data_IF_036964523947
#
_entry.id   IF_036964523947
#
_cell.length_a   1.000
_cell.length_b   1.000
_cell.length_c   1.000
_cell.angle_alpha   90.00
_cell.angle_beta   90.00
_cell.angle_gamma   90.00
#
_symmetry.space_group_name_H-M   'P 1'
#
loop_
_entity.id
_entity.type
_entity.pdbx_description
1 polymer ?
#
# COMPACT_ATOMS: atom_id res chain seq x y z
N UNK A 1 17.24 -9.65 3.92
CA UNK A 1 16.67 -9.20 2.62
C UNK A 1 16.16 -7.74 3.23
N UNK A 2 15.99 -6.65 2.89
CA UNK A 2 15.57 -5.39 2.79
C UNK A 2 14.29 -5.73 2.85
N UNK A 3 13.28 -5.01 4.23
CA UNK A 3 11.87 -4.82 3.60
C UNK A 3 11.67 -3.29 2.88
N UNK A 4 10.36 -3.38 2.75
CA UNK A 4 9.41 -2.35 1.72
C UNK A 4 9.70 -0.71 2.31
N UNK A 5 9.92 -0.82 3.87
CA UNK A 5 10.40 0.67 4.15
C UNK A 5 11.74 0.97 4.12
N UNK A 6 12.22 -0.22 3.87
CA UNK A 6 13.66 0.38 4.31
C UNK A 6 14.48 0.45 3.13
N UNK A 7 13.67 -0.22 1.17
CA UNK A 7 13.85 0.35 0.00
C UNK A 7 13.26 1.11 -0.25
N UNK A 8 12.04 1.67 -0.22
CA UNK A 8 12.00 3.10 0.14
C UNK A 8 12.38 4.08 0.76
N UNK A 9 12.67 4.34 1.93
CA UNK A 9 13.97 4.95 2.46
C UNK A 9 15.61 5.05 1.51
N UNK A 10 15.96 4.16 1.34
CA UNK A 10 17.32 4.10 0.40
C UNK A 10 17.00 4.70 -1.04
N UNK A 11 15.82 4.42 -1.45
CA UNK A 11 15.94 4.57 -2.98
C UNK A 11 15.52 6.20 -2.62
N UNK A 12 15.43 6.54 -1.93
CA UNK A 12 14.99 7.87 -2.24
C UNK A 12 15.80 8.97 -1.53
N UNK A 13 16.70 8.40 -0.44
CA UNK A 13 18.42 9.12 -0.38
C UNK A 13 18.87 9.13 -1.62
N UNK A 14 19.12 7.91 -2.04
CA UNK A 14 19.72 8.03 -3.12
C UNK A 14 19.66 8.82 -4.43
N UNK A 15 18.11 9.29 -4.92
CA UNK A 15 17.59 9.58 -5.70
C UNK A 15 18.15 11.22 -5.13
N UNK A 16 17.87 11.51 -4.45
CA UNK A 16 18.06 12.89 -3.84
C UNK A 16 19.56 13.55 -3.42
N UNK A 17 20.28 12.68 -3.09
CA UNK A 17 21.59 12.51 -3.27
C UNK A 17 21.39 12.74 -0.67
N UNK A 18 20.54 12.79 -0.27
CA UNK A 18 20.05 13.06 0.97
C UNK A 18 20.34 12.49 1.77
N UNK A 19 20.97 12.84 3.40
CA UNK A 19 21.44 12.13 4.22
C UNK A 19 19.63 11.80 5.09
N UNK A 20 19.68 10.82 6.07
CA UNK A 20 19.09 10.53 7.18
C UNK A 20 18.69 11.68 7.93
N UNK A 21 19.75 12.61 7.85
CA UNK A 21 19.60 13.26 8.91
C UNK A 21 18.56 14.91 8.28
N UNK A 22 18.76 14.79 6.71
CA UNK A 22 17.86 15.70 5.97
C UNK A 22 16.48 15.10 5.89
N UNK A 23 16.53 13.88 5.92
CA UNK A 23 15.19 13.38 5.98
C UNK A 23 13.89 13.90 7.12
N UNK A 24 14.87 13.17 7.97
CA UNK A 24 14.73 13.74 9.36
C UNK A 24 13.73 15.40 9.86
N UNK A 25 14.98 16.18 9.25
CA UNK A 25 15.02 17.33 9.17
C UNK A 25 13.60 18.00 8.36
N UNK A 26 12.97 17.75 7.57
CA UNK A 26 12.17 17.99 6.36
C UNK A 26 10.62 17.43 7.14
N UNK A 27 11.02 15.99 7.84
CA UNK A 27 9.59 15.79 8.21
C UNK A 27 9.23 15.81 9.51
N UNK A 28 10.11 16.76 10.48
CA UNK A 28 9.98 16.73 11.92
C UNK A 28 10.38 15.60 12.41
N UNK A 29 11.25 14.85 12.46
CA UNK A 29 11.45 13.43 13.09
C UNK A 29 12.81 13.25 13.76
N UNK A 30 12.86 12.28 15.07
CA UNK A 30 13.99 12.17 15.45
C UNK A 30 14.93 11.37 14.36
N UNK A 31 16.52 11.83 14.38
CA UNK A 31 17.40 11.15 12.77
C UNK A 31 17.74 9.85 13.43
N UNK A 32 17.31 9.45 14.68
CA UNK A 32 17.58 7.46 15.33
C UNK A 32 16.30 7.25 14.92
N UNK A 33 14.95 8.03 15.00
CA UNK A 33 14.06 7.34 14.01
C UNK A 33 13.96 6.98 12.62
N UNK A 34 13.76 7.93 12.19
CA UNK A 34 14.51 7.73 10.16
C UNK A 34 15.73 6.07 10.34
N UNK A 35 17.12 6.90 10.91
CA UNK A 35 17.77 5.43 10.93
C UNK A 35 17.07 3.78 11.60
N UNK A 36 16.34 4.02 12.48
CA UNK A 36 16.18 2.96 13.15
C UNK A 36 15.24 2.52 11.94
N UNK A 37 14.12 2.74 11.11
CA UNK A 37 13.16 2.29 10.50
C UNK A 37 14.29 1.71 8.81
N UNK A 38 15.10 2.91 8.75
CA UNK A 38 16.07 2.25 7.59
C UNK A 38 16.99 0.94 7.62
N UNK A 39 17.37 0.37 8.81
CA UNK A 39 17.91 -0.38 9.63
C UNK A 39 17.23 -1.62 10.09
N UNK A 40 15.92 -1.34 10.54
CA UNK A 40 15.19 -2.58 11.07
C UNK A 40 15.00 -3.54 10.11
N UNK A 41 15.42 -4.92 9.95
CA UNK A 41 15.18 -5.93 8.89
C UNK A 41 13.52 -5.69 9.35
N UNK A 42 12.87 -6.24 10.43
CA UNK A 42 11.51 -6.74 10.79
C UNK A 42 11.00 -5.80 11.97
N UNK A 43 9.58 -4.86 11.06
CA UNK A 43 8.80 -4.26 12.05
C UNK A 43 7.94 -5.17 12.47
N UNK A 44 7.69 -5.24 14.10
CA UNK A 44 6.95 -6.45 14.76
C UNK A 44 5.77 -5.25 14.84
N UNK A 45 5.75 -3.75 14.82
CA UNK A 45 4.28 -2.95 15.26
C UNK A 45 4.69 -1.76 14.06
N UNK A 46 3.52 -1.89 13.73
CA UNK A 46 3.15 -0.46 13.18
C UNK A 46 3.80 0.15 13.80
N UNK A 47 4.54 1.57 12.83
CA UNK A 47 5.06 2.98 13.17
C UNK A 47 3.62 3.71 13.69
N UNK A 48 3.96 4.43 14.74
CA UNK A 48 2.68 4.94 15.14
C UNK A 48 2.44 6.62 13.86
N UNK A 49 0.48 6.60 14.00
CA UNK A 49 0.95 7.53 12.62
C UNK A 49 1.20 9.08 12.73
N UNK A 50 1.48 9.62 13.31
CA UNK A 50 2.53 10.85 13.18
C UNK A 50 4.26 10.87 12.69
N UNK A 51 4.44 9.05 13.23
CA UNK A 51 5.61 8.73 12.49
C UNK A 51 5.66 8.73 11.47
N UNK A 52 5.25 7.82 11.05
CA UNK A 52 4.14 8.08 9.07
C UNK A 52 3.94 9.32 8.65
N UNK A 53 3.80 9.99 8.87
CA UNK A 53 2.97 11.36 8.84
C UNK A 53 4.59 12.07 8.67
N UNK A 54 5.30 12.39 9.35
CA UNK A 54 6.85 12.69 9.45
C UNK A 54 7.72 12.56 8.32
N UNK A 55 7.80 10.83 8.10
CA UNK A 55 8.20 10.51 7.06
C UNK A 55 7.89 10.68 5.79
N UNK A 56 6.58 10.48 5.34
CA UNK A 56 6.21 10.96 4.14
C UNK A 56 6.33 12.58 3.87
N UNK A 57 6.36 12.86 4.85
CA UNK A 57 6.93 14.74 4.65
C UNK A 57 8.18 14.65 4.44
N UNK A 58 9.55 14.03 5.30
CA UNK A 58 10.56 14.02 4.87
C UNK A 58 10.96 13.21 3.84
N UNK A 59 10.52 12.40 3.12
CA UNK A 59 10.44 11.54 1.86
C UNK A 59 9.84 11.75 1.02
N UNK A 60 9.04 13.25 0.77
CA UNK A 60 8.23 14.01 0.09
C UNK A 60 7.50 13.06 -1.16
N UNK A 61 6.58 11.78 -0.03
CA UNK A 61 5.88 10.74 -0.80
C UNK A 61 4.70 11.28 -0.07
N UNK A 62 3.86 10.78 -1.22
CA UNK A 62 2.25 10.04 -0.52
C UNK A 62 2.35 9.63 0.92
N UNK A 63 1.26 9.77 1.94
CA UNK A 63 1.04 9.49 3.47
C UNK A 63 1.14 7.63 3.16
N UNK A 64 0.26 7.50 1.40
CA UNK A 64 -0.45 6.49 1.80
C UNK A 64 0.92 5.14 1.30
N UNK A 65 2.09 5.73 0.39
CA UNK A 65 2.77 4.85 0.03
C UNK A 65 3.68 4.47 0.98
N UNK A 66 4.11 5.23 2.31
CA UNK A 66 4.34 4.95 3.59
C UNK A 66 3.93 4.03 4.42
N UNK A 67 2.36 4.23 4.64
CA UNK A 67 1.46 3.34 5.19
C UNK A 67 1.75 1.67 4.59
N UNK A 68 1.53 1.63 3.20
CA UNK A 68 1.94 0.71 2.60
C UNK A 68 3.23 -0.30 2.69
N UNK A 69 4.47 1.04 2.90
CA UNK A 69 5.97 0.01 2.70
C UNK A 69 5.73 -0.06 4.25
N UNK A 70 5.07 0.63 5.09
CA UNK A 70 5.45 0.29 6.69
C UNK A 70 4.38 -1.40 7.01
N UNK A 71 3.29 -1.45 6.37
CA UNK A 71 2.10 -1.95 6.69
C UNK A 71 2.95 -3.68 5.74
N UNK A 72 3.61 -3.34 5.05
CA UNK A 72 4.54 -4.83 3.99
C UNK A 72 5.52 -5.12 5.01
N UNK A 73 6.58 -4.26 5.52
CA UNK A 73 7.66 -4.58 6.37
C UNK A 73 7.15 -5.15 7.64
N UNK A 74 5.57 -4.67 8.44
CA UNK A 74 5.12 -5.95 9.68
C UNK A 74 3.97 -7.39 8.87
N UNK A 75 4.53 -7.53 7.61
CA UNK A 75 4.21 -8.66 7.00
C UNK A 75 2.45 -8.68 6.73
N UNK A 76 1.72 -7.41 6.72
CA UNK A 76 0.42 -7.22 6.06
C UNK A 76 0.75 -6.65 4.68
N UNK A 77 -0.04 -7.67 3.87
CA UNK A 77 -0.03 -7.51 2.38
C UNK A 77 -1.05 -7.15 2.37
N UNK A 78 -1.08 -6.09 2.26
CA UNK A 78 -1.88 -4.96 1.85
C UNK A 78 -2.28 -5.13 -0.27
N UNK A 79 -3.60 -5.36 -0.32
CA UNK A 79 -3.98 -5.83 -2.03
C UNK A 79 -4.08 -4.44 -2.19
N UNK A 80 -3.58 -3.60 -3.45
CA UNK A 80 -3.49 -2.71 -3.73
C UNK A 80 -4.12 -3.26 -4.78
N UNK A 81 -5.49 -3.42 -4.98
CA UNK A 81 -6.28 -2.89 -6.16
C UNK A 81 -6.19 -1.21 -6.20
N UNK A 82 -5.77 -0.84 -7.31
CA UNK A 82 -5.80 0.98 -7.55
C UNK A 82 -7.06 0.32 -7.35
N UNK A 83 -7.93 1.70 -6.94
CA UNK A 83 -8.98 2.68 -6.88
C UNK A 83 -9.37 2.72 -8.15
N UNK A 84 -10.38 1.73 -8.42
CA UNK A 84 -10.44 1.60 -10.09
C UNK A 84 -12.41 2.32 -9.38
N UNK A 85 -12.79 3.67 -10.18
CA UNK A 85 -13.81 3.99 -10.14
C UNK A 85 -14.83 2.83 -10.05
N UNK A 86 -14.58 2.15 -11.49
CA UNK A 86 -15.71 1.34 -11.75
C UNK A 86 -15.98 0.14 -11.07
N UNK A 87 -14.69 -0.62 -10.12
CA UNK A 87 -14.99 -0.92 -8.73
C UNK A 87 -15.76 -0.76 -7.84
N UNK A 88 -15.33 0.25 -7.75
CA UNK A 88 -15.73 0.84 -6.09
C UNK A 88 -16.94 1.24 -6.42
N UNK A 89 -17.80 1.46 -7.46
CA UNK A 89 -19.03 1.81 -7.74
C UNK A 89 -20.24 0.75 -7.72
N UNK A 90 -19.50 -0.01 -8.47
CA UNK A 90 -19.92 -1.76 -8.20
C UNK A 90 -20.41 -1.99 -6.86
N UNK A 91 -18.83 -2.34 -6.01
CA UNK A 91 -19.16 -2.61 -4.66
C UNK A 91 -20.03 -1.92 -3.61
N UNK A 92 -19.95 -0.41 -3.94
CA UNK A 92 -21.19 0.48 -3.08
C UNK A 92 -22.17 0.06 -3.14
N UNK A 93 -22.62 -0.07 -5.16
CA UNK A 93 -24.14 -0.26 -5.74
C UNK A 93 -24.33 -1.76 -5.20
N UNK A 94 -23.71 -2.75 -5.46
CA UNK A 94 -23.98 -4.32 -4.95
C UNK A 94 -24.53 -4.21 -3.36
N UNK A 95 -23.86 -3.08 -2.53
CA UNK A 95 -24.78 -3.34 -1.30
C UNK A 95 -26.27 -2.80 -1.23
N UNK A 96 -26.43 -1.90 -1.92
CA UNK A 96 -27.92 -0.96 -2.10
C UNK A 96 -29.04 -2.39 -2.71
N UNK A 97 -28.25 -3.41 -3.52
CA UNK A 97 -29.23 -4.21 -4.08
C UNK A 97 -30.43 -5.31 -3.10
N UNK A 98 -31.21 -6.03 -3.44
CA UNK A 98 -32.22 -6.92 -3.28
C UNK A 98 -31.13 -8.04 -2.75
N UNK A 99 -31.71 -8.76 -1.84
CA UNK A 99 -30.84 -10.42 -1.82
C UNK A 99 -31.08 -10.94 -3.18
N UNK A 100 -31.99 -11.15 -3.99
CA UNK A 100 -32.55 -11.52 -4.92
C UNK A 100 -31.53 -10.91 -6.67
N UNK A 101 -31.34 -9.68 -6.26
CA UNK A 101 -30.59 -9.30 -7.34
C UNK A 101 -29.04 -9.53 -7.18
N UNK A 102 -29.14 -9.43 -5.78
CA UNK A 102 -27.29 -9.94 -5.58
C UNK A 102 -27.19 -11.53 -6.02
N UNK A 103 -28.34 -12.10 -5.65
CA UNK A 103 -27.54 -13.47 -6.59
C UNK A 103 -27.32 -13.75 -7.99
N UNK A 104 -27.98 -12.64 -8.70
CA UNK A 104 -28.57 -12.93 -10.66
C UNK A 104 -26.99 -12.26 -10.80
N UNK A 105 -26.53 -10.77 -9.60
CA UNK A 105 -25.13 -10.17 -10.09
C UNK A 105 -24.17 -11.09 -9.76
N UNK A 106 -23.82 -12.05 -9.06
CA UNK A 106 -22.83 -13.12 -8.44
C UNK A 106 -22.95 -14.35 -9.56
N UNK A 107 -24.01 -14.84 -10.25
CA UNK A 107 -23.89 -15.37 -10.99
C UNK A 107 -23.68 -14.89 -12.97
N UNK A 108 -23.77 -13.73 -12.88
CA UNK A 108 -23.02 -13.31 -13.50
C UNK A 108 -21.67 -12.59 -13.47
N UNK A 109 -21.52 -12.57 -12.68
CA UNK A 109 -19.90 -12.33 -12.63
C UNK A 109 -18.47 -13.82 -12.29
N UNK A 110 -19.95 -14.98 -12.13
CA UNK A 110 -19.02 -16.00 -12.10
C UNK A 110 -19.28 -16.56 -13.68
N UNK A 111 -19.90 -16.36 -14.12
CA UNK A 111 -20.03 -16.55 -15.59
C UNK A 111 -19.38 -15.99 -16.99
N UNK A 112 -18.88 -14.50 -15.91
CA UNK A 112 -17.63 -13.43 -16.68
C UNK A 112 -16.63 -14.31 -16.64
N UNK A 113 -15.87 -14.53 -15.47
CA UNK A 113 -14.32 -15.04 -14.76
C UNK A 113 -14.52 -16.58 -15.32
N UNK A 114 -15.60 -17.54 -15.79
CA UNK A 114 -15.19 -19.12 -16.33
C UNK A 114 -14.53 -18.59 -17.61
N UNK A 115 -15.76 -17.79 -18.41
CA UNK A 115 -15.06 -17.33 -20.22
C UNK A 115 -14.09 -16.97 -20.62
N UNK A 116 -13.39 -16.15 -19.05
CA UNK A 116 -12.17 -15.56 -19.12
C UNK A 116 -11.15 -16.70 -19.34
N UNK A 117 -11.49 -17.48 -18.34
CA UNK A 117 -10.37 -18.77 -18.09
C UNK A 117 -10.35 -19.40 -19.31
N UNK A 118 -11.36 -19.66 -19.58
CA UNK A 118 -11.56 -20.79 -21.20
C UNK A 118 -10.56 -20.02 -22.36
N UNK A 119 -10.89 -18.73 -21.93
CA UNK A 119 -10.09 -17.69 -23.59
C UNK A 119 -8.49 -17.42 -23.12
N UNK A 120 -8.58 -18.09 -21.76
CA UNK A 120 -7.22 -17.75 -21.33
C UNK A 120 -6.17 -19.11 -21.67
N UNK A 121 -7.09 -20.48 -21.93
CA UNK A 121 -6.57 -21.78 -22.23
C UNK A 121 -6.11 -21.90 -23.71
N UNK A 122 -6.85 -21.09 -24.57
CA UNK A 122 -6.92 -21.37 -25.97
C UNK A 122 -5.64 -20.73 -26.48
N UNK A 123 -4.63 -19.97 -25.39
CA UNK A 123 -3.51 -19.54 -26.25
C UNK A 123 -2.15 -19.67 -25.79
#
# INVERSE_FOLDING_TARGET
MANALQQLIRAHLDRRGWSYGDVARHGGLPRSTVHHLATTERVVRMPQAATLEGLAKGLDVPLDTVRRAAAEACGIHVYDTPADPEVDLLIASVQKLSADDRRHVAALVESLLDRSDTRASEK
#
